data_IF_058746611234
#
_entry.id   IF_058746611234
#
_cell.length_a   1.000
_cell.length_b   1.000
_cell.length_c   1.000
_cell.angle_alpha   90.00
_cell.angle_beta   90.00
_cell.angle_gamma   90.00
#
_symmetry.space_group_name_H-M   'P 1'
#
loop_
_entity.id
_entity.type
_entity.pdbx_description
1 polymer ?
#
# COMPACT_ATOMS: atom_id res chain seq x y z
N UNK A 1 2.92 -2.76 4.61
CA UNK A 1 3.71 -2.08 3.30
C UNK A 1 4.56 -3.98 3.03
N UNK A 2 5.20 -4.23 3.73
CA UNK A 2 5.76 -6.13 3.87
C UNK A 2 4.54 -7.50 3.30
N UNK A 3 3.62 -7.08 3.72
CA UNK A 3 2.35 -8.04 3.29
C UNK A 3 1.90 -8.17 1.74
N UNK A 4 1.94 -6.25 1.55
CA UNK A 4 1.91 -5.71 -0.05
C UNK A 4 2.96 -5.99 -0.80
N UNK A 5 4.01 -6.08 -0.48
CA UNK A 5 5.61 -6.48 -1.20
C UNK A 5 5.28 -8.16 -1.58
N UNK A 6 4.83 -9.05 -0.79
CA UNK A 6 4.52 -10.28 -0.93
C UNK A 6 3.53 -10.65 -2.44
N UNK A 7 2.86 -9.79 -2.88
CA UNK A 7 1.98 -9.37 -4.55
C UNK A 7 2.88 -9.78 -5.48
N UNK A 8 4.32 -9.79 -5.04
CA UNK A 8 5.72 -9.30 -6.30
C UNK A 8 6.39 -10.54 -5.72
N UNK A 9 7.14 -11.00 -6.97
CA UNK A 9 7.86 -12.31 -7.10
C UNK A 9 8.76 -11.88 -8.62
N UNK A 10 10.02 -12.69 -8.15
CA UNK A 10 10.86 -12.47 -9.60
C UNK A 10 11.09 -13.93 -10.37
N UNK A 11 10.47 -13.79 -11.70
CA UNK A 11 10.54 -14.97 -12.59
C UNK A 11 11.62 -14.36 -13.94
N UNK A 12 12.44 -15.11 -14.17
CA UNK A 12 13.95 -14.75 -14.44
C UNK A 12 14.32 -13.41 -14.68
N UNK A 13 14.63 -13.40 -13.54
CA UNK A 13 15.51 -11.69 -12.96
C UNK A 13 13.83 -10.46 -13.29
N UNK A 14 13.05 -11.02 -13.59
CA UNK A 14 12.02 -9.98 -14.11
C UNK A 14 10.85 -10.23 -13.02
N UNK A 15 10.39 -8.91 -11.88
CA UNK A 15 8.98 -8.59 -11.20
C UNK A 15 7.79 -9.03 -12.37
N UNK A 16 7.07 -9.91 -11.26
CA UNK A 16 6.10 -10.27 -11.87
C UNK A 16 4.72 -10.80 -10.48
N UNK A 17 3.67 -10.50 -10.68
CA UNK A 17 2.66 -10.99 -9.56
C UNK A 17 2.98 -12.52 -9.15
N UNK A 18 2.48 -12.64 -7.83
CA UNK A 18 2.91 -13.91 -7.65
C UNK A 18 2.22 -14.69 -8.31
N UNK A 19 1.66 -15.82 -8.26
CA UNK A 19 0.44 -17.01 -8.67
C UNK A 19 0.15 -17.24 -7.73
N UNK A 20 0.35 -17.03 -6.21
CA UNK A 20 -0.93 -16.98 -5.06
C UNK A 20 -2.05 -16.38 -5.16
N UNK A 21 -1.88 -14.66 -5.81
CA UNK A 21 -2.82 -14.03 -6.24
C UNK A 21 -3.27 -13.79 -7.20
N UNK A 22 -3.13 -14.72 -7.94
CA UNK A 22 -4.09 -15.02 -9.24
C UNK A 22 -4.89 -16.84 -9.53
N UNK A 23 -4.37 -17.68 -8.58
CA UNK A 23 -4.71 -18.97 -8.79
C UNK A 23 -5.10 -19.15 -7.21
N UNK A 24 -6.70 -19.71 -6.80
CA UNK A 24 -7.26 -20.21 -7.83
C UNK A 24 -8.25 -18.90 -7.81
N UNK A 25 -7.92 -18.05 -7.02
CA UNK A 25 -8.89 -16.76 -7.34
C UNK A 25 -8.20 -15.80 -7.41
N UNK A 26 -8.46 -14.69 -8.27
CA UNK A 26 -7.62 -13.34 -8.18
C UNK A 26 -7.64 -12.40 -7.17
N UNK A 27 -6.65 -12.44 -6.16
CA UNK A 27 -6.82 -11.33 -5.03
C UNK A 27 -5.80 -9.87 -5.44
N UNK A 28 -5.98 -9.55 -6.58
CA UNK A 28 -5.45 -8.59 -6.67
C UNK A 28 -5.92 -7.16 -5.76
N UNK A 29 -6.95 -7.35 -5.10
CA UNK A 29 -7.46 -6.32 -4.22
C UNK A 29 -6.68 -6.60 -2.71
N UNK A 30 -5.66 -7.22 -2.66
CA UNK A 30 -4.92 -7.36 -1.49
C UNK A 30 -3.40 -6.83 -1.32
N UNK A 31 -3.36 -6.22 -2.79
CA UNK A 31 -2.18 -5.21 -3.02
C UNK A 31 -3.07 -3.98 -2.87
N UNK A 32 -1.94 -3.07 -1.53
CA UNK A 32 -2.10 -1.63 -1.13
C UNK A 32 -1.18 -1.09 -2.11
N UNK A 33 -1.54 0.21 -2.20
CA UNK A 33 -0.56 1.41 -2.95
C UNK A 33 -0.08 2.94 -1.80
N UNK A 34 0.50 2.82 -1.48
CA UNK A 34 0.67 4.47 -0.29
C UNK A 34 0.83 5.46 -0.84
N UNK A 35 0.26 6.53 -0.35
CA UNK A 35 0.59 7.50 -0.98
C UNK A 35 1.16 8.66 0.48
N UNK A 36 1.95 9.72 -0.27
CA UNK A 36 2.37 10.84 1.59
C UNK A 36 3.44 9.68 1.79
N UNK A 37 4.02 8.98 1.01
CA UNK A 37 5.28 8.47 1.68
C UNK A 37 5.74 8.22 0.31
N UNK A 38 7.41 7.90 0.67
CA UNK A 38 8.15 7.45 -0.55
C UNK A 38 8.96 5.96 -0.01
N UNK A 39 8.57 5.31 -1.02
CA UNK A 39 9.41 3.79 -0.73
C UNK A 39 10.03 3.44 -2.12
N UNK A 40 10.78 2.09 -1.81
CA UNK A 40 11.34 1.35 -2.80
C UNK A 40 10.96 -0.42 -2.15
N UNK A 41 10.58 -0.91 -2.73
CA UNK A 41 10.68 -2.69 -2.94
C UNK A 41 11.34 -3.35 -3.86
N UNK A 42 12.45 -3.94 -3.03
CA UNK A 42 13.64 -4.58 -3.83
C UNK A 42 12.74 -6.14 -3.72
N UNK A 43 12.36 -6.74 -4.83
CA UNK A 43 11.53 -7.75 -4.84
C UNK A 43 12.82 -9.28 -4.58
N UNK A 44 13.97 -8.88 -5.10
CA UNK A 44 14.97 -10.05 -5.04
C UNK A 44 15.33 -10.06 -3.02
N UNK A 45 15.11 -9.08 -2.39
CA UNK A 45 15.28 -9.17 -0.68
C UNK A 45 14.32 -10.70 -0.45
N UNK A 46 14.48 -11.48 0.58
CA UNK A 46 13.31 -12.38 1.56
C UNK A 46 12.09 -11.53 2.01
N UNK A 47 11.11 -12.02 2.37
CA UNK A 47 10.03 -11.33 2.43
C UNK A 47 10.40 -11.12 3.95
N UNK A 48 9.87 -10.19 4.11
CA UNK A 48 10.02 -9.27 5.36
C UNK A 48 11.24 -8.21 5.69
N UNK A 49 11.85 -7.82 4.32
CA UNK A 49 12.92 -7.27 4.08
C UNK A 49 13.05 -6.62 2.70
N UNK A 50 11.35 -6.52 2.12
CA UNK A 50 11.60 -6.12 0.84
C UNK A 50 11.27 -4.61 0.89
N UNK A 51 10.91 -3.70 2.21
CA UNK A 51 10.85 -2.51 1.93
C UNK A 51 12.18 -2.11 2.73
N UNK A 52 13.00 -1.81 1.67
CA UNK A 52 14.48 -1.16 1.41
C UNK A 52 14.85 0.36 1.46
N UNK A 53 13.93 0.96 1.58
CA UNK A 53 13.47 2.62 1.90
C UNK A 53 12.21 3.10 1.90
N UNK A 54 11.68 3.69 3.33
CA UNK A 54 10.85 4.75 3.72
C UNK A 54 11.32 5.77 4.04
N UNK A 55 10.47 6.46 3.93
CA UNK A 55 10.84 7.76 3.82
C UNK A 55 9.16 8.56 3.89
N UNK A 56 8.89 9.22 5.28
CA UNK A 56 8.09 10.11 5.14
C UNK A 56 8.47 11.81 5.43
N UNK A 57 7.80 12.97 4.57
CA UNK A 57 7.90 14.07 4.34
C UNK A 57 9.31 14.62 4.13
N UNK A 58 10.56 13.67 3.32
CA UNK A 58 11.63 13.24 3.40
C UNK A 58 12.60 13.16 4.31
N UNK A 59 11.98 12.43 5.03
CA UNK A 59 13.19 11.51 6.59
C UNK A 59 12.51 10.68 6.64
N UNK A 60 13.65 9.31 6.67
CA UNK A 60 13.61 8.20 7.21
C UNK A 60 12.65 7.86 8.49
N UNK A 61 11.55 6.35 7.72
CA UNK A 61 10.72 5.96 8.99
C UNK A 61 11.39 5.40 9.82
N UNK A 62 11.02 5.61 11.04
CA UNK A 62 11.89 5.16 12.65
C UNK A 62 10.82 3.84 12.77
N UNK A 63 11.81 3.24 13.24
CA UNK A 63 11.08 2.00 13.63
C UNK A 63 9.41 1.97 14.80
N UNK A 64 10.26 2.60 15.51
CA UNK A 64 9.11 3.31 16.74
C UNK A 64 8.41 4.57 16.46
N UNK A 65 8.21 4.97 15.40
CA UNK A 65 7.93 6.25 14.54
C UNK A 65 6.42 5.98 14.84
N UNK A 66 5.46 6.62 15.48
CA UNK A 66 4.23 6.58 15.05
C UNK A 66 3.13 7.49 13.85
N UNK A 67 2.43 6.97 13.31
CA UNK A 67 2.28 7.62 11.98
C UNK A 67 0.81 7.15 11.82
N UNK A 68 0.04 8.04 11.32
CA UNK A 68 -1.74 7.86 11.22
C UNK A 68 -1.68 7.81 9.51
N UNK A 69 -2.68 6.17 9.30
CA UNK A 69 -2.61 5.57 7.85
C UNK A 69 -4.40 5.81 8.09
N UNK A 70 -4.92 6.34 6.72
CA UNK A 70 -6.08 5.75 6.27
C UNK A 70 -6.33 5.01 5.54
N UNK A 71 -7.24 4.31 5.91
CA UNK A 71 -7.75 2.65 5.30
C UNK A 71 -9.08 2.29 4.89
N UNK A 72 -9.45 1.68 4.16
CA UNK A 72 -11.06 1.51 4.35
C UNK A 72 -11.00 -0.06 5.07
N UNK A 73 -12.70 0.06 5.47
CA UNK A 73 -12.98 -0.94 6.92
C UNK A 73 -12.28 -2.27 6.39
N UNK A 74 -12.44 -3.12 5.27
CA UNK A 74 -12.13 -4.43 5.11
C UNK A 74 -9.90 -4.14 5.68
N UNK A 75 -9.56 -3.11 5.53
CA UNK A 75 -8.30 -3.20 5.55
C UNK A 75 -8.09 -2.84 7.20
N UNK A 76 -8.76 -1.94 7.94
CA UNK A 76 -8.78 -1.20 9.15
C UNK A 76 -9.14 -2.91 10.02
N UNK A 77 -9.63 -3.37 9.53
CA UNK A 77 -9.64 -4.58 10.32
C UNK A 77 -8.84 -5.50 10.40
N UNK A 78 -8.03 -5.85 9.78
CA UNK A 78 -6.92 -6.84 9.22
C UNK A 78 -7.55 -7.49 7.95
N UNK A 79 -8.32 -7.50 7.38
CA UNK A 79 -8.15 -8.21 6.02
C UNK A 79 -7.30 -8.34 5.03
N UNK A 80 -7.22 -9.57 3.95
CA UNK A 80 -6.46 -9.19 3.55
C UNK A 80 -4.73 -9.82 4.23
N UNK A 81 -4.92 -10.54 5.19
CA UNK A 81 -3.36 -10.70 5.77
C UNK A 81 -2.54 -9.51 6.45
N UNK A 82 -3.39 -8.93 6.75
CA UNK A 82 -2.75 -7.39 7.51
C UNK A 82 -2.89 -7.43 8.85
N UNK A 83 -1.83 -8.27 9.69
CA UNK A 83 -2.21 -8.45 10.81
C UNK A 83 -1.79 -7.33 12.22
N UNK A 84 -1.18 -6.23 11.16
CA UNK A 84 -0.88 -5.15 11.80
C UNK A 84 -1.87 -4.32 12.21
N UNK A 85 -2.91 -4.52 11.37
CA UNK A 85 -4.54 -3.73 12.20
C UNK A 85 -5.21 -4.63 12.33
N UNK A 86 -6.11 -3.90 13.24
CA UNK A 86 -6.96 -4.22 14.04
C UNK A 86 -8.13 -2.89 15.03
N UNK A 87 -9.32 -3.50 15.33
CA UNK A 87 -10.03 -3.04 15.53
C UNK A 87 -9.67 -1.83 16.93
N UNK A 88 -8.83 -2.42 17.74
CA UNK A 88 -8.59 -1.83 18.69
C UNK A 88 -7.06 -0.20 18.55
N UNK A 89 -6.68 -0.29 16.97
CA UNK A 89 -6.10 0.75 17.01
C UNK A 89 -6.73 1.70 15.65
N UNK A 90 -8.16 1.52 15.58
CA UNK A 90 -9.03 2.53 15.25
C UNK A 90 -9.11 4.10 16.17
N UNK A 91 -8.40 5.35 15.66
CA UNK A 91 -8.78 6.62 16.30
C UNK A 91 -9.84 6.85 15.59
N UNK A 92 -9.97 6.89 14.72
CA UNK A 92 -11.39 7.32 13.80
C UNK A 92 -12.10 6.99 12.54
N UNK A 93 -13.31 6.58 12.32
CA UNK A 93 -13.94 6.63 11.24
C UNK A 93 -14.96 7.43 10.47
N UNK A 94 -15.12 7.11 9.60
CA UNK A 94 -15.94 7.59 8.74
C UNK A 94 -16.86 6.80 8.02
N UNK A 95 -17.80 7.16 8.23
CA UNK A 95 -19.42 5.94 7.37
C UNK A 95 -19.53 6.27 5.82
N UNK A 96 -18.92 7.38 5.45
CA UNK A 96 -19.09 7.44 4.32
C UNK A 96 -18.61 6.28 2.86
N UNK A 97 -19.60 6.18 2.44
CA UNK A 97 -18.60 5.23 1.64
C UNK A 97 -17.79 5.88 0.04
N UNK A 98 -17.13 5.10 -0.32
CA UNK A 98 -15.73 5.28 -0.80
C UNK A 98 -15.98 6.31 -2.08
N UNK A 99 -17.66 5.87 -2.87
CA UNK A 99 -18.24 6.53 -4.04
C UNK A 99 -18.38 7.82 -4.10
N UNK A 100 -19.28 8.11 -2.45
CA UNK A 100 -19.95 9.18 -1.95
C UNK A 100 -18.75 10.48 -1.73
N UNK A 101 -17.52 9.81 -1.43
CA UNK A 101 -16.16 10.79 -0.78
C UNK A 101 -15.65 11.13 -2.74
N UNK A 102 -15.49 10.41 -3.85
CA UNK A 102 -14.89 10.79 -4.91
C UNK A 102 -15.99 11.81 -5.42
N UNK A 103 -17.64 11.74 -5.42
CA UNK A 103 -18.29 12.48 -5.77
C UNK A 103 -18.71 13.96 -5.17
N UNK A 104 -18.11 14.09 -4.02
CA UNK A 104 -17.75 15.38 -2.96
C UNK A 104 -17.17 15.86 -3.36
N UNK A 105 -15.70 15.07 -3.68
CA UNK A 105 -14.24 15.77 -4.27
C UNK A 105 -14.27 15.83 -5.65
N UNK A 106 -15.15 15.36 -6.57
CA UNK A 106 -15.12 16.01 -7.84
C UNK A 106 -16.16 16.79 -7.79
N UNK A 107 -17.07 17.20 -7.01
CA UNK A 107 -17.88 18.40 -7.57
C UNK A 107 -17.33 19.59 -6.87
N UNK A 108 -16.65 19.92 -5.62
CA UNK A 108 -15.48 20.89 -5.65
C UNK A 108 -14.22 20.64 -6.30
N UNK A 109 -14.14 20.01 -7.04
CA UNK A 109 -12.84 20.08 -7.68
C UNK A 109 -13.54 19.39 -9.45
N UNK A 110 -13.68 20.25 -10.29
CA UNK A 110 -14.10 19.95 -11.66
C UNK A 110 -13.27 19.24 -12.73
N UNK A 111 -12.38 19.85 -12.29
CA UNK A 111 -10.88 19.80 -13.12
C UNK A 111 -9.87 19.08 -12.50
N UNK A 112 -9.57 18.01 -12.64
CA UNK A 112 -8.46 16.99 -11.95
C UNK A 112 -6.92 17.29 -12.92
N UNK A 113 -6.27 17.45 -12.58
CA UNK A 113 -4.62 17.94 -13.03
C UNK A 113 -4.21 16.56 -12.37
N UNK A 114 -4.16 15.58 -13.13
CA UNK A 114 -3.50 13.96 -13.41
C UNK A 114 -1.83 14.42 -13.18
N UNK A 115 -1.37 14.08 -11.70
CA UNK A 115 0.08 13.92 -11.52
C UNK A 115 0.58 12.97 -11.03
N UNK A 116 2.18 12.19 -10.96
CA UNK A 116 2.43 11.28 -10.66
C UNK A 116 3.80 12.07 -9.83
N UNK A 117 3.81 12.10 -8.50
CA UNK A 117 4.77 12.11 -7.70
C UNK A 117 6.16 11.14 -7.79
N UNK A 118 5.90 10.23 -7.88
CA UNK A 118 6.99 9.08 -8.48
C UNK A 118 7.15 8.07 -7.16
N UNK A 119 6.63 8.21 -5.47
CA UNK A 119 6.78 8.16 -4.33
C UNK A 119 7.11 6.59 -4.38
N UNK A 120 7.02 5.84 -5.44
CA UNK A 120 7.50 3.90 -5.35
C UNK A 120 8.05 3.77 -5.97
N UNK A 121 8.49 2.76 -6.40
CA UNK A 121 9.39 2.09 -7.07
C UNK A 121 9.45 0.36 -6.62
N UNK A 122 9.64 -0.21 -7.61
CA UNK A 122 9.28 -1.72 -7.47
C UNK A 122 10.55 -2.33 -8.00
N UNK A 123 11.79 -2.70 -7.68
CA UNK A 123 12.78 -3.05 -8.60
C UNK A 123 13.13 -4.85 -8.06
N UNK A 124 13.86 -5.23 -9.10
CA UNK A 124 14.55 -6.92 -9.55
C UNK A 124 15.47 -6.89 -8.19
N UNK A 125 15.99 -5.61 -7.92
CA UNK A 125 17.16 -6.17 -7.03
C UNK A 125 17.95 -4.58 -6.97
N UNK A 126 18.58 -4.19 -6.36
CA UNK A 126 19.53 -3.08 -6.38
C UNK A 126 20.81 -2.93 -7.45
#
# INVERSE_FOLDING_TARGET
MEVSAEYFTLKAGKVVIDEKFIFPKHRYYNYDMYEGIDYTLDISEPLGKRVTQLSYHGEPVEPDQKLKVVLNRYRATGGGHYPMFSKDKIIKADDTIISQIFLEYLQQHPVIKATNNHNFQVIPGK
#
